data_IF_640413458757
#
_entry.id   IF_640413458757
#
_cell.length_a   1.000
_cell.length_b   1.000
_cell.length_c   1.000
_cell.angle_alpha   90.00
_cell.angle_beta   90.00
_cell.angle_gamma   90.00
#
_symmetry.space_group_name_H-M   'P 1'
#
loop_
_entity.id
_entity.type
_entity.pdbx_description
1 polymer ?
#
# COMPACT_ATOMS: atom_id res chain seq x y z
N UNK A 1 -25.42 13.18 -23.08
CA UNK A 1 -25.71 11.64 -22.49
C UNK A 1 -26.05 11.71 -20.79
N UNK A 2 -27.35 11.31 -20.52
CA UNK A 2 -27.92 11.68 -19.13
C UNK A 2 -27.28 10.74 -18.16
N UNK A 3 -26.90 11.36 -17.13
CA UNK A 3 -25.94 10.82 -16.43
C UNK A 3 -26.92 9.68 -15.23
N UNK A 4 -26.41 9.04 -14.98
CA UNK A 4 -27.57 7.75 -14.07
C UNK A 4 -27.97 8.50 -13.17
N UNK A 5 -28.83 7.81 -12.37
CA UNK A 5 -28.85 8.48 -10.71
C UNK A 5 -27.70 8.12 -9.99
N UNK A 6 -27.21 6.83 -9.97
CA UNK A 6 -25.95 6.04 -9.46
C UNK A 6 -25.29 7.12 -9.37
N UNK A 7 -24.58 7.67 -10.93
CA UNK A 7 -23.35 8.26 -10.87
C UNK A 7 -23.58 9.98 -10.06
N UNK A 8 -24.61 10.48 -10.13
CA UNK A 8 -25.04 11.75 -9.86
C UNK A 8 -24.95 11.62 -7.94
N UNK A 9 -25.85 11.02 -7.61
CA UNK A 9 -25.48 10.16 -6.07
C UNK A 9 -24.04 9.90 -5.34
N UNK A 10 -23.60 9.63 -6.56
CA UNK A 10 -22.35 9.02 -5.94
C UNK A 10 -21.24 10.29 -6.51
N UNK A 11 -21.21 11.21 -6.64
CA UNK A 11 -20.59 12.04 -6.96
C UNK A 11 -21.20 13.12 -5.69
N UNK A 12 -22.25 13.29 -5.67
CA UNK A 12 -22.50 14.11 -4.04
C UNK A 12 -21.49 13.69 -2.36
N UNK A 13 -22.06 12.22 -2.87
CA UNK A 13 -20.94 11.39 -1.41
C UNK A 13 -19.69 10.96 -1.96
N UNK A 14 -18.84 11.36 -2.98
CA UNK A 14 -17.73 11.55 -3.12
C UNK A 14 -17.00 13.10 -2.83
N UNK A 15 -17.63 13.99 -3.44
CA UNK A 15 -17.19 15.47 -2.85
C UNK A 15 -17.62 15.51 -1.13
N UNK A 16 -19.03 15.08 -0.74
CA UNK A 16 -19.28 15.15 0.82
C UNK A 16 -18.55 14.90 1.50
N UNK A 17 -17.84 13.45 1.43
CA UNK A 17 -16.60 13.04 2.13
C UNK A 17 -15.44 13.47 1.94
N UNK A 18 -15.17 13.64 0.79
CA UNK A 18 -13.98 14.51 0.38
C UNK A 18 -13.73 16.05 1.32
N UNK A 19 -14.81 16.76 1.55
CA UNK A 19 -14.68 17.56 2.26
C UNK A 19 -14.91 17.63 3.72
N UNK A 20 -15.73 16.23 4.40
CA UNK A 20 -15.22 16.34 5.39
C UNK A 20 -13.97 15.43 5.98
N UNK A 21 -13.29 15.63 5.33
CA UNK A 21 -12.24 14.76 5.18
C UNK A 21 -10.95 15.92 5.62
N UNK A 22 -11.18 16.79 4.09
CA UNK A 22 -10.35 18.25 4.09
C UNK A 22 -10.85 19.14 5.68
N UNK A 23 -11.89 19.36 6.05
CA UNK A 23 -12.11 19.77 7.14
C UNK A 23 -11.34 19.74 8.37
N UNK A 24 -10.84 18.62 8.49
CA UNK A 24 -9.43 18.55 9.52
C UNK A 24 -8.48 19.77 9.36
N UNK A 25 -8.40 19.85 8.13
CA UNK A 25 -7.25 21.01 8.29
C UNK A 25 -7.64 22.37 9.13
N UNK A 26 -9.24 22.37 9.70
CA UNK A 26 -9.10 23.25 10.35
C UNK A 26 -9.61 23.41 11.75
N UNK A 27 -9.97 22.08 12.60
CA UNK A 27 -9.86 21.40 13.40
C UNK A 27 -10.07 20.34 13.80
N UNK A 28 -10.20 19.28 14.93
CA UNK A 28 -10.53 18.13 14.82
C UNK A 28 -11.80 18.73 15.26
N UNK A 29 -12.97 18.23 14.04
CA UNK A 29 -14.71 18.35 13.70
C UNK A 29 -14.75 17.22 14.10
N UNK A 30 -16.68 17.00 14.21
CA UNK A 30 -17.53 16.25 13.93
C UNK A 30 -17.51 15.58 12.83
N UNK A 31 -17.36 16.64 11.87
CA UNK A 31 -17.65 16.04 10.65
C UNK A 31 -16.58 15.21 9.88
N UNK A 32 -15.62 15.29 10.16
CA UNK A 32 -14.38 14.85 10.24
C UNK A 32 -14.08 13.38 10.85
N UNK A 33 -14.76 13.68 11.86
CA UNK A 33 -15.08 12.31 12.95
C UNK A 33 -15.90 11.54 11.95
N UNK A 34 -16.96 11.97 11.61
CA UNK A 34 -18.25 10.93 10.81
C UNK A 34 -17.40 10.63 9.83
N UNK A 35 -16.71 11.21 8.77
CA UNK A 35 -15.80 10.57 8.01
C UNK A 35 -14.76 9.27 8.20
N UNK A 36 -14.19 9.85 9.14
CA UNK A 36 -13.19 8.60 9.89
C UNK A 36 -14.08 7.55 10.47
N UNK A 37 -14.79 7.51 11.03
CA UNK A 37 -15.60 6.36 11.37
C UNK A 37 -16.16 5.55 10.36
N UNK A 38 -16.61 6.75 9.63
CA UNK A 38 -17.54 5.60 7.85
C UNK A 38 -15.92 4.89 7.60
N UNK A 39 -14.99 5.72 7.12
CA UNK A 39 -13.92 4.96 6.44
C UNK A 39 -13.25 3.57 7.15
N UNK A 40 -13.38 3.79 8.35
CA UNK A 40 -13.08 2.66 9.29
C UNK A 40 -13.57 1.64 9.48
N UNK A 41 -15.20 1.94 9.45
CA UNK A 41 -16.05 0.73 9.51
C UNK A 41 -16.39 0.47 8.19
N UNK A 42 -16.62 0.88 6.81
CA UNK A 42 -16.29 0.03 5.58
C UNK A 42 -14.75 -0.68 5.58
N UNK A 43 -14.01 -0.02 5.97
CA UNK A 43 -12.66 -1.37 5.72
C UNK A 43 -13.00 -2.55 6.74
N UNK A 44 -13.46 -2.07 7.74
CA UNK A 44 -13.33 -3.71 8.54
C UNK A 44 -14.58 -4.08 8.03
N UNK A 45 -15.59 -3.22 7.24
CA UNK A 45 -16.75 -4.60 7.10
C UNK A 45 -16.67 -5.16 5.37
N UNK A 46 -15.62 -4.85 4.68
CA UNK A 46 -15.11 -5.14 3.64
C UNK A 46 -14.05 -6.05 3.83
N UNK A 47 -13.21 -5.85 5.31
CA UNK A 47 -12.49 -6.92 5.24
C UNK A 47 -12.92 -8.36 6.55
N UNK A 48 -14.21 -7.90 7.10
CA UNK A 48 -15.02 -9.49 7.64
C UNK A 48 -15.44 -10.13 6.39
N UNK A 49 -16.27 -9.10 5.36
CA UNK A 49 -16.71 -10.11 3.79
C UNK A 49 -15.77 -10.70 3.34
N UNK A 50 -14.47 -10.34 2.88
CA UNK A 50 -13.20 -11.08 2.51
C UNK A 50 -12.74 -12.08 2.74
N UNK A 51 -12.91 -12.00 3.86
CA UNK A 51 -12.02 -12.94 5.11
C UNK A 51 -12.92 -13.81 5.14
N UNK A 52 -14.69 -13.97 5.14
CA UNK A 52 -15.34 -14.39 5.58
C UNK A 52 -15.29 -15.98 4.12
N UNK A 53 -15.38 -15.04 2.61
CA UNK A 53 -15.67 -15.30 1.36
C UNK A 53 -14.49 -16.22 0.84
N UNK A 54 -13.26 -16.05 1.50
CA UNK A 54 -11.97 -15.56 1.18
C UNK A 54 -11.57 -17.13 1.91
N UNK A 55 -11.61 -17.32 3.11
CA UNK A 55 -11.23 -18.33 4.05
C UNK A 55 -11.90 -18.85 4.53
N UNK A 56 -13.33 -19.03 4.86
CA UNK A 56 -14.14 -19.52 5.21
C UNK A 56 -14.90 -20.37 4.15
N UNK A 57 -15.60 -19.67 2.79
CA UNK A 57 -16.04 -20.39 1.95
C UNK A 57 -14.76 -20.92 1.18
N UNK A 58 -14.39 -19.73 0.67
CA UNK A 58 -13.34 -21.01 -0.46
C UNK A 58 -12.17 -21.42 -0.21
N UNK A 59 -11.42 -21.40 1.47
CA UNK A 59 -10.52 -22.39 1.55
C UNK A 59 -11.23 -23.36 1.86
N UNK A 60 -11.76 -23.32 2.83
CA UNK A 60 -12.72 -24.44 4.30
C UNK A 60 -13.37 -25.12 3.33
N UNK A 61 -14.91 -24.15 2.92
CA UNK A 61 -16.13 -25.07 2.77
C UNK A 61 -16.20 -25.73 2.03
N UNK A 62 -16.09 -24.94 0.34
CA UNK A 62 -16.02 -25.74 -0.87
C UNK A 62 -15.03 -26.72 -1.01
N UNK A 63 -13.62 -26.51 -0.76
CA UNK A 63 -12.33 -28.00 -0.67
C UNK A 63 -12.91 -28.83 -0.30
N UNK A 64 -13.87 -29.13 1.05
CA UNK A 64 -14.12 -30.07 2.30
C UNK A 64 -15.61 -30.37 1.24
N UNK A 65 -16.81 -29.83 0.99
CA UNK A 65 -17.99 -30.58 0.28
C UNK A 65 -17.80 -30.11 -0.85
N UNK A 66 -17.27 -30.15 -2.05
CA UNK A 66 -17.05 -30.36 -3.06
C UNK A 66 -16.32 -31.01 -3.65
N UNK A 67 -14.74 -30.78 -3.37
CA UNK A 67 -13.64 -32.04 -3.68
C UNK A 67 -13.83 -32.33 -2.84
N UNK A 68 -14.14 -32.89 -1.94
CA UNK A 68 -14.15 -34.10 -0.50
C UNK A 68 -12.69 -34.02 -0.13
N UNK A 69 -11.73 -32.98 -0.30
CA UNK A 69 -10.47 -32.69 0.42
C UNK A 69 -10.65 -32.87 2.36
N UNK A 70 -11.47 -33.86 2.78
CA UNK A 70 -11.19 -34.22 4.30
C UNK A 70 -10.12 -33.87 4.88
N UNK A 71 -8.50 -33.80 4.72
CA UNK A 71 -7.04 -33.30 4.58
C UNK A 71 -7.53 -32.26 5.63
N UNK A 72 -8.21 -31.27 4.96
CA UNK A 72 -8.53 -29.90 5.58
C UNK A 72 -8.82 -29.49 6.97
N UNK A 73 -9.83 -30.91 7.38
CA UNK A 73 -10.46 -30.58 8.67
C UNK A 73 -8.95 -30.60 9.80
N UNK A 74 -7.77 -31.20 9.28
CA UNK A 74 -6.42 -30.97 10.43
C UNK A 74 -6.24 -29.88 10.94
N UNK A 75 -5.79 -28.89 9.89
CA UNK A 75 -5.55 -27.21 10.00
C UNK A 75 -6.88 -26.69 9.84
N UNK A 76 -8.17 -26.79 9.65
CA UNK A 76 -9.46 -26.11 10.45
C UNK A 76 -9.43 -26.83 12.14
N UNK A 77 -9.07 -28.04 12.42
CA UNK A 77 -8.85 -27.95 13.86
C UNK A 77 -7.51 -27.52 14.49
N UNK A 78 -6.88 -27.40 14.26
CA UNK A 78 -5.55 -26.82 14.70
C UNK A 78 -6.08 -25.31 14.56
N UNK A 79 -6.74 -24.83 13.92
CA UNK A 79 -6.91 -23.15 13.65
C UNK A 79 -7.98 -22.87 14.63
N UNK A 80 -8.75 -23.86 15.28
CA UNK A 80 -9.80 -23.22 15.93
C UNK A 80 -9.30 -23.67 17.61
N UNK A 81 -7.98 -24.11 17.61
CA UNK A 81 -7.27 -24.26 18.97
C UNK A 81 -7.14 -22.90 19.14
N UNK A 82 -6.89 -21.59 18.28
CA UNK A 82 -6.41 -20.49 18.44
C UNK A 82 -7.67 -19.83 19.29
N UNK A 83 -9.07 -20.48 19.65
CA UNK A 83 -9.87 -19.69 19.62
C UNK A 83 -9.93 -20.64 21.58
N UNK A 84 -9.08 -21.17 21.56
CA UNK A 84 -9.04 -21.43 23.29
C UNK A 84 -8.02 -20.58 24.09
N UNK A 85 -7.29 -19.71 23.56
CA UNK A 85 -6.96 -18.07 23.64
C UNK A 85 -7.77 -17.84 24.71
N UNK A 86 -8.70 -17.17 24.49
CA UNK A 86 -9.93 -16.61 25.32
C UNK A 86 -10.36 -17.28 26.46
N UNK A 87 -10.01 -18.37 26.68
CA UNK A 87 -10.27 -19.27 27.75
C UNK A 87 -8.70 -19.25 28.69
N UNK A 88 -8.26 -18.76 29.47
CA UNK A 88 -7.60 -18.70 30.42
C UNK A 88 -6.80 -19.92 30.76
N UNK A 89 -7.92 -20.81 31.27
CA UNK A 89 -7.54 -22.55 31.70
C UNK A 89 -6.72 -23.56 30.06
N UNK A 90 -7.67 -22.87 29.03
CA UNK A 90 -7.39 -23.64 27.72
C UNK A 90 -6.40 -23.45 26.95
N UNK A 91 -5.75 -21.76 27.24
CA UNK A 91 -4.94 -21.55 26.61
C UNK A 91 -3.52 -22.05 26.17
N UNK A 92 -3.11 -23.07 26.81
CA UNK A 92 -1.96 -23.62 26.79
C UNK A 92 -2.37 -24.50 25.11
N UNK A 93 -3.44 -24.83 24.89
CA UNK A 93 -3.83 -25.69 23.64
C UNK A 93 -3.51 -24.49 22.36
N UNK A 94 -3.31 -23.21 22.54
CA UNK A 94 -3.30 -22.62 21.30
C UNK A 94 -1.80 -22.30 20.98
N UNK A 95 -0.78 -22.90 21.94
CA UNK A 95 0.85 -22.70 21.52
C UNK A 95 0.88 -23.75 20.17
N UNK A 96 0.11 -25.11 20.14
CA UNK A 96 0.63 -25.77 19.06
C UNK A 96 -0.27 -25.38 17.69
N UNK A 97 -1.29 -24.40 17.82
CA UNK A 97 -1.62 -23.59 16.52
C UNK A 97 -0.48 -22.26 16.25
N UNK A 98 -0.40 -21.61 17.18
CA UNK A 98 1.49 -21.31 16.96
C UNK A 98 2.10 -21.85 16.56
N UNK A 99 2.64 -22.38 17.30
CA UNK A 99 3.73 -23.63 16.43
C UNK A 99 3.72 -23.81 15.14
N UNK A 100 2.29 -24.20 14.58
CA UNK A 100 1.94 -24.59 13.54
C UNK A 100 2.09 -23.39 12.29
N UNK A 101 1.40 -22.64 13.01
CA UNK A 101 1.57 -20.81 12.04
C UNK A 101 2.95 -20.45 12.08
N UNK A 102 3.61 -20.54 12.86
CA UNK A 102 5.26 -20.15 12.62
C UNK A 102 5.71 -20.61 11.75
N UNK A 103 5.45 -22.42 11.91
CA UNK A 103 6.34 -23.34 11.06
C UNK A 103 6.08 -23.06 9.84
N UNK A 104 4.40 -23.25 9.43
CA UNK A 104 4.44 -22.66 7.99
C UNK A 104 4.80 -21.20 7.33
N UNK A 105 4.06 -20.22 8.50
CA UNK A 105 4.86 -18.95 7.99
C UNK A 105 6.46 -19.14 7.65
N UNK A 106 7.13 -19.56 7.86
CA UNK A 106 8.58 -19.41 7.66
C UNK A 106 8.92 -20.20 6.80
N UNK A 107 8.29 -21.61 6.32
CA UNK A 107 8.10 -22.62 5.85
C UNK A 107 7.79 -22.05 4.01
N UNK A 108 7.18 -20.66 4.15
CA UNK A 108 6.72 -20.26 3.11
C UNK A 108 7.68 -18.91 2.81
N UNK A 109 7.98 -18.45 3.81
CA UNK A 109 8.19 -17.10 3.80
C UNK A 109 10.01 -16.98 3.47
N UNK A 110 10.75 -18.14 4.34
CA UNK A 110 11.94 -18.13 3.54
C UNK A 110 12.76 -18.33 2.84
N UNK A 111 11.88 -19.31 1.61
CA UNK A 111 12.26 -20.01 0.09
C UNK A 111 11.51 -18.09 -0.20
N UNK A 112 10.67 -17.95 -0.47
CA UNK A 112 9.77 -16.85 -1.22
C UNK A 112 10.71 -15.91 -0.75
N UNK A 113 11.30 -15.31 0.24
CA UNK A 113 12.28 -14.29 0.66
C UNK A 113 13.73 -14.36 -0.23
N UNK A 114 14.09 -15.69 -0.20
CA UNK A 114 15.01 -15.95 -1.28
C UNK A 114 14.95 -15.72 -2.50
N UNK A 115 13.84 -16.53 -3.05
CA UNK A 115 13.83 -16.04 -4.36
C UNK A 115 13.55 -14.76 -5.17
N UNK A 116 12.50 -14.12 -4.45
CA UNK A 116 12.17 -12.67 -4.32
C UNK A 116 13.00 -11.38 -4.58
N UNK A 117 13.94 -11.52 -2.95
CA UNK A 117 14.77 -10.76 -2.69
C UNK A 117 16.28 -10.59 -3.63
N UNK A 118 16.53 -12.07 -3.33
CA UNK A 118 18.22 -12.08 -3.97
C UNK A 118 18.12 -13.15 -5.12
N UNK A 119 17.39 -14.18 -5.63
CA UNK A 119 17.93 -14.81 -7.03
C UNK A 119 17.21 -13.82 -7.68
N UNK A 120 15.85 -13.20 -7.89
CA UNK A 120 14.88 -12.32 -8.52
C UNK A 120 15.64 -11.34 -8.54
N UNK A 121 16.31 -10.63 -7.88
CA UNK A 121 16.75 -9.23 -7.98
C UNK A 121 18.19 -9.63 -8.69
N UNK A 122 18.76 -10.71 -8.35
CA UNK A 122 20.09 -10.41 -9.19
C UNK A 122 19.96 -10.68 -10.56
N UNK A 123 18.46 -11.56 -10.74
CA UNK A 123 17.97 -12.13 -12.64
C UNK A 123 17.53 -10.95 -12.75
N UNK A 124 16.88 -9.86 -11.96
CA UNK A 124 16.60 -8.70 -12.72
C UNK A 124 17.54 -7.55 -13.47
N UNK A 125 18.92 -7.68 -12.48
CA UNK A 125 20.39 -6.68 -12.85
C UNK A 125 20.76 -7.26 -14.22
N UNK A 126 21.01 -8.13 -14.13
CA UNK A 126 21.37 -9.83 -15.23
C UNK A 126 21.00 -9.60 -16.57
N UNK A 127 19.37 -9.79 -16.39
CA UNK A 127 18.84 -9.94 -17.22
C UNK A 127 18.74 -8.64 -18.89
N UNK A 128 18.53 -7.41 -18.32
CA UNK A 128 19.28 -6.29 -19.05
C UNK A 128 20.27 -6.57 -19.73
N UNK A 129 21.53 -6.90 -19.60
CA UNK A 129 22.72 -7.21 -20.09
C UNK A 129 22.52 -8.41 -21.38
N UNK A 130 21.75 -9.35 -20.84
CA UNK A 130 21.84 -10.48 -21.50
C UNK A 130 21.12 -10.20 -22.68
N UNK A 131 21.36 -8.77 -23.90
CA UNK A 131 19.79 -8.51 -24.81
C UNK A 131 19.74 -9.74 -25.95
N UNK A 132 19.10 -10.70 -26.17
CA UNK A 132 18.56 -11.48 -26.83
C UNK A 132 17.70 -11.37 -26.91
N UNK A 133 17.95 -10.58 -28.90
CA UNK A 133 16.81 -10.47 -29.93
C UNK A 133 16.14 -11.60 -29.78
N UNK A 134 14.76 -11.20 -29.89
CA UNK A 134 13.66 -12.43 -30.28
C UNK A 134 14.48 -13.28 -31.74
N UNK A 135 14.82 -13.79 -32.39
CA UNK A 135 16.19 -13.45 -33.51
C UNK A 135 17.53 -13.69 -33.74
N UNK A 136 18.49 -14.17 -32.41
CA UNK A 136 19.82 -14.62 -31.92
C UNK A 136 20.79 -13.65 -32.14
N UNK A 137 20.47 -12.20 -32.80
CA UNK A 137 21.28 -11.59 -32.28
C UNK A 137 21.60 -10.78 -31.25
N UNK A 138 22.84 -9.92 -30.72
CA UNK A 138 23.00 -9.09 -29.88
C UNK A 138 22.66 -8.04 -30.55
N UNK A 139 21.63 -7.55 -29.93
CA UNK A 139 21.35 -5.79 -30.39
C UNK A 139 22.02 -4.83 -29.00
N UNK A 140 22.40 -4.12 -29.35
CA UNK A 140 22.72 -3.20 -28.57
C UNK A 140 22.09 -1.91 -28.00
N UNK A 141 20.83 -1.45 -27.69
CA UNK A 141 20.39 -0.34 -27.61
C UNK A 141 20.97 0.64 -26.77
N UNK A 142 21.44 1.47 -27.04
CA UNK A 142 21.86 2.79 -26.03
C UNK A 142 20.87 4.13 -25.69
N UNK A 143 19.23 3.42 -26.06
CA UNK A 143 18.13 4.67 -25.57
C UNK A 143 18.41 4.95 -23.65
N UNK A 144 19.04 6.05 -23.58
CA UNK A 144 18.61 5.96 -21.90
C UNK A 144 16.89 6.00 -21.36
N UNK A 145 16.17 6.87 -22.84
CA UNK A 145 14.72 7.22 -22.54
C UNK A 145 14.38 5.81 -22.04
N UNK A 146 14.82 4.56 -23.24
CA UNK A 146 14.54 3.05 -22.63
C UNK A 146 14.37 2.38 -21.40
N UNK A 147 13.85 1.82 -19.97
CA UNK A 147 13.98 1.62 -19.03
C UNK A 147 14.81 0.03 -19.27
N UNK A 148 14.57 -0.45 -20.44
CA UNK A 148 14.86 -1.76 -20.55
C UNK A 148 16.26 -2.07 -21.78
N UNK A 149 16.90 -0.88 -22.11
CA UNK A 149 18.02 -0.61 -22.66
C UNK A 149 19.16 -1.26 -21.83
N UNK A 150 20.30 -1.70 -22.95
CA UNK A 150 21.62 -2.43 -22.35
C UNK A 150 22.21 -1.47 -21.31
N UNK A 151 22.47 -0.36 -22.11
CA UNK A 151 22.85 0.79 -20.99
C UNK A 151 22.59 0.81 -19.79
N UNK A 152 21.43 0.69 -19.21
CA UNK A 152 20.40 1.23 -18.15
C UNK A 152 20.81 0.12 -17.34
N UNK A 153 20.90 -0.95 -17.69
CA UNK A 153 21.22 -2.52 -17.17
C UNK A 153 22.62 -1.80 -16.75
N UNK A 154 23.68 -1.77 -17.60
CA UNK A 154 25.06 -1.34 -17.00
C UNK A 154 25.26 -0.14 -15.84
N UNK A 155 24.70 0.61 -16.04
CA UNK A 155 24.61 1.88 -15.17
C UNK A 155 23.90 0.90 -13.96
N UNK A 156 23.05 0.59 -13.79
CA UNK A 156 21.98 0.15 -12.73
C UNK A 156 23.16 -1.16 -11.94
N UNK A 157 24.24 -2.07 -12.82
CA UNK A 157 24.74 -3.18 -12.72
C UNK A 157 25.80 -2.77 -11.79
N UNK A 158 26.49 -1.62 -12.51
CA UNK A 158 27.48 -0.93 -11.88
C UNK A 158 27.15 0.03 -10.22
N UNK A 159 26.17 0.42 -10.21
CA UNK A 159 25.59 1.18 -9.15
C UNK A 159 25.24 0.23 -8.20
N UNK A 160 24.71 -0.82 -8.31
CA UNK A 160 24.14 -2.37 -6.91
C UNK A 160 26.27 -2.70 -6.78
N UNK A 161 26.58 -2.94 -7.61
CA UNK A 161 28.37 -3.34 -7.34
C UNK A 161 28.82 -2.39 -6.50
N UNK A 162 28.42 -0.89 -6.83
CA UNK A 162 29.38 0.02 -5.67
C UNK A 162 28.78 0.33 -4.71
N UNK A 163 27.34 0.40 -4.31
CA UNK A 163 26.89 0.10 -3.53
C UNK A 163 27.05 -1.03 -2.39
N UNK A 164 26.65 -2.02 -2.67
CA UNK A 164 27.45 -2.89 -2.26
C UNK A 164 29.01 -3.23 -1.36
N UNK A 165 30.03 -2.68 -2.47
CA UNK A 165 31.13 -2.13 -1.98
C UNK A 165 31.36 -1.44 -0.90
N UNK A 166 30.29 -0.02 -0.79
CA UNK A 166 30.22 0.69 0.06
C UNK A 166 29.73 0.32 1.64
N UNK A 167 28.83 -0.42 1.60
CA UNK A 167 28.13 -1.40 2.55
C UNK A 167 29.46 -2.76 3.22
N UNK A 168 30.10 -2.65 2.23
CA UNK A 168 31.54 -3.88 2.48
C UNK A 168 32.88 -3.95 3.66
N UNK A 169 31.75 -3.53 4.68
CA UNK A 169 32.69 -3.30 5.99
C UNK A 169 34.17 -3.58 6.47
N UNK A 170 34.12 -4.83 5.39
CA UNK A 170 35.59 -6.23 5.69
C UNK A 170 36.84 -5.19 4.92
N UNK A 171 36.54 -4.65 4.03
CA UNK A 171 37.28 -4.15 2.72
C UNK A 171 38.04 -2.53 3.57
N UNK A 172 39.03 -2.08 3.92
CA UNK A 172 39.39 -1.10 3.62
C UNK A 172 39.05 0.06 2.81
N UNK A 173 38.31 1.47 2.49
CA UNK A 173 38.67 1.94 2.13
C UNK A 173 39.37 2.71 1.71
N UNK A 174 40.61 2.32 1.36
CA UNK A 174 41.85 3.12 0.68
C UNK A 174 41.90 3.34 -0.67
N UNK A 175 42.23 4.35 -1.22
CA UNK A 175 42.97 4.66 -2.74
C UNK A 175 41.44 4.58 -3.68
N UNK A 176 41.56 3.81 -4.87
CA UNK A 176 40.60 3.61 -5.73
C UNK A 176 39.19 2.91 -5.07
N UNK A 177 39.71 2.54 -3.82
CA UNK A 177 38.18 1.59 -3.41
C UNK A 177 37.41 3.01 -3.18
N UNK A 178 37.99 3.71 -2.18
CA UNK A 178 37.51 5.29 -1.89
C UNK A 178 36.48 5.57 -3.05
N UNK A 179 37.25 5.81 -4.36
CA UNK A 179 36.31 6.36 -5.57
C UNK A 179 35.00 5.53 -5.64
N UNK A 180 35.16 4.09 -5.65
CA UNK A 180 33.76 2.88 -6.10
C UNK A 180 32.68 3.47 -4.74
N UNK A 181 33.58 3.57 -3.77
CA UNK A 181 32.55 3.69 -2.29
C UNK A 181 31.82 5.09 -2.53
N UNK A 182 32.49 6.11 -2.68
CA UNK A 182 32.10 6.95 -3.38
C UNK A 182 30.63 7.06 -4.14
N UNK A 183 31.56 6.32 -5.51
CA UNK A 183 29.95 6.47 -6.45
C UNK A 183 28.49 5.67 -5.83
N UNK A 184 29.07 4.21 -4.94
CA UNK A 184 28.26 3.87 -4.49
C UNK A 184 27.42 4.87 -3.38
N UNK A 185 28.10 5.85 -2.69
CA UNK A 185 26.94 6.58 -1.74
C UNK A 185 25.95 7.82 -2.50
N UNK A 186 26.98 8.35 -3.75
CA UNK A 186 25.92 8.76 -4.47
C UNK A 186 24.75 8.20 -5.30
N UNK A 187 25.07 7.00 -6.01
CA UNK A 187 23.64 6.11 -6.27
C UNK A 187 22.77 6.21 -5.17
N UNK A 188 23.30 5.76 -3.79
CA UNK A 188 22.37 5.60 -2.41
C UNK A 188 21.62 7.10 -2.55
N UNK A 189 22.27 8.43 -2.74
CA UNK A 189 21.63 9.36 -2.47
C UNK A 189 20.74 9.74 -3.35
N UNK A 190 21.24 9.23 -4.98
CA UNK A 190 19.98 9.30 -5.88
C UNK A 190 18.47 8.32 -5.66
N UNK A 191 18.81 7.40 -5.27
CA UNK A 191 17.89 6.34 -4.97
C UNK A 191 17.19 6.57 -3.75
N UNK A 192 17.33 7.53 -2.63
CA UNK A 192 17.00 7.75 -2.03
C UNK A 192 15.92 8.96 -1.95
N UNK A 193 16.75 10.06 -2.57
CA UNK A 193 15.90 11.30 -3.31
C UNK A 193 14.76 11.14 -3.95
N UNK A 194 15.17 9.99 -5.18
CA UNK A 194 14.32 9.58 -5.78
C UNK A 194 12.79 8.68 -5.00
N UNK A 195 12.52 8.13 -3.83
CA UNK A 195 12.06 7.45 -3.32
C UNK A 195 11.12 8.15 -2.18
N UNK A 196 12.03 9.62 -1.52
CA UNK A 196 11.30 10.64 -0.89
C UNK A 196 10.56 11.10 -1.90
N UNK A 197 11.00 11.80 -3.04
CA UNK A 197 10.53 12.24 -4.17
C UNK A 197 9.16 11.95 -4.67
N UNK A 198 9.06 10.38 -4.86
CA UNK A 198 7.99 9.47 -5.35
C UNK A 198 6.37 9.40 -4.03
N UNK A 199 7.37 9.54 -2.78
CA UNK A 199 5.83 9.87 -2.19
C UNK A 199 5.44 11.09 -1.69
N UNK A 200 6.08 12.03 -1.58
CA UNK A 200 5.58 13.43 -1.63
C UNK A 200 4.79 13.71 -3.27
N UNK A 201 5.54 13.34 -4.41
CA UNK A 201 4.92 12.93 -5.18
C UNK A 201 3.14 12.29 -5.62
N UNK A 202 3.36 11.37 -4.42
CA UNK A 202 1.95 10.25 -4.79
C UNK A 202 0.81 11.04 -3.79
N UNK A 203 1.19 12.02 -2.48
CA UNK A 203 0.65 12.75 -2.05
C UNK A 203 -0.23 13.84 -2.83
N UNK A 204 0.71 14.60 -3.25
CA UNK A 204 0.18 15.42 -4.09
C UNK A 204 -0.88 15.16 -5.30
N UNK A 205 -0.48 14.14 -5.72
CA UNK A 205 -1.08 13.61 -6.88
C UNK A 205 -2.10 13.48 -6.45
N UNK A 206 -2.71 12.40 -5.07
CA UNK A 206 -3.87 12.26 -4.42
C UNK A 206 -4.24 13.32 -3.91
N UNK A 207 -3.97 14.54 -3.87
CA UNK A 207 -4.75 15.75 -3.56
C UNK A 207 -5.01 16.54 -4.66
N UNK A 208 -4.02 16.85 -5.62
CA UNK A 208 -4.60 16.86 -7.31
C UNK A 208 -5.87 16.54 -7.36
N UNK A 209 -5.75 14.76 -7.27
CA UNK A 209 -6.85 13.90 -7.73
C UNK A 209 -8.33 14.42 -7.00
N UNK A 210 -8.24 14.72 -5.69
CA UNK A 210 -9.42 15.29 -4.61
C UNK A 210 -9.78 16.66 -5.55
N UNK A 211 -8.87 17.24 -5.30
CA UNK A 211 -9.41 18.74 -6.18
C UNK A 211 -10.02 18.59 -7.17
N UNK A 212 -9.50 18.03 -8.19
CA UNK A 212 -10.23 17.71 -9.50
C UNK A 212 -11.15 17.22 -9.71
N UNK A 213 -11.69 16.21 -8.93
CA UNK A 213 -13.28 15.61 -8.74
C UNK A 213 -13.87 16.55 -8.02
N UNK A 214 -13.47 17.21 -7.23
CA UNK A 214 -14.16 19.02 -6.55
C UNK A 214 -14.78 19.76 -7.88
N UNK A 215 -13.87 19.97 -8.94
CA UNK A 215 -13.87 21.06 -9.92
C UNK A 215 -14.93 20.56 -10.67
N UNK A 216 -14.88 18.95 -11.21
CA UNK A 216 -15.63 18.25 -11.80
C UNK A 216 -17.31 18.28 -11.76
N UNK A 217 -17.05 18.03 -10.64
CA UNK A 217 -18.12 18.18 -9.85
C UNK A 217 -19.73 19.09 -9.20
N UNK A 218 -18.37 19.97 -9.73
CA UNK A 218 -18.82 21.26 -9.65
C UNK A 218 -19.87 22.13 -11.25
N UNK A 219 -19.86 21.29 -12.22
CA UNK A 219 -20.79 21.31 -13.25
C UNK A 219 -22.03 20.92 -13.11
N UNK A 220 -23.09 21.77 -13.56
CA UNK A 220 -24.40 21.95 -13.85
C UNK A 220 -25.00 20.27 -14.06
N UNK A 221 -24.43 19.63 -14.62
CA UNK A 221 -24.78 17.83 -15.01
C UNK A 221 -24.53 17.20 -14.02
N UNK A 222 -24.04 17.81 -13.02
CA UNK A 222 -24.26 16.82 -11.59
C UNK A 222 -25.18 17.60 -10.58
N UNK A 223 -25.51 18.44 -10.94
CA UNK A 223 -26.66 19.46 -9.62
C UNK A 223 -25.92 20.25 -8.96
N UNK A 224 -24.53 20.59 -9.21
CA UNK A 224 -23.66 21.67 -8.63
C UNK A 224 -23.39 21.00 -6.92
N UNK A 225 -23.23 19.61 -6.56
CA UNK A 225 -23.12 19.04 -5.44
C UNK A 225 -21.80 19.82 -4.40
N UNK A 226 -20.82 20.14 -5.57
CA UNK A 226 -19.42 21.20 -4.52
C UNK A 226 -19.72 22.22 -4.14
N UNK A 227 -20.60 23.01 -4.43
CA UNK A 227 -21.14 24.98 -4.33
C UNK A 227 -21.58 24.21 -2.80
N UNK A 228 -23.01 23.64 -3.10
CA UNK A 228 -23.59 23.11 -1.86
C UNK A 228 -23.10 22.79 -0.97
N UNK A 229 -22.47 21.51 -1.09
CA UNK A 229 -21.64 21.06 0.14
C UNK A 229 -20.68 21.89 0.72
N UNK A 230 -19.74 22.79 0.16
CA UNK A 230 -18.99 23.51 0.51
C UNK A 230 -19.48 25.25 1.34
N UNK A 231 -20.81 25.03 0.90
CA UNK A 231 -21.43 25.77 1.81
C UNK A 231 -21.99 25.47 3.05
N UNK A 232 -22.56 24.18 3.27
CA UNK A 232 -22.75 23.49 4.28
C UNK A 232 -21.75 23.29 5.01
N UNK A 233 -20.45 22.89 4.88
CA UNK A 233 -19.24 22.75 5.16
C UNK A 233 -19.02 23.62 6.06
N UNK A 234 -18.73 24.70 5.22
CA UNK A 234 -18.23 25.85 6.24
C UNK A 234 -19.68 26.60 6.94
N UNK A 235 -20.19 26.68 6.58
CA UNK A 235 -21.68 27.02 7.83
C UNK A 235 -21.86 26.29 9.19
N UNK A 236 -21.68 24.92 8.67
CA UNK A 236 -21.49 23.90 10.06
C UNK A 236 -20.22 24.47 10.78
N UNK A 237 -18.95 24.71 10.10
CA UNK A 237 -17.64 25.13 10.72
C UNK A 237 -18.09 26.34 11.46
N UNK A 238 -18.92 27.42 10.89
CA UNK A 238 -18.73 28.51 11.35
C UNK A 238 -19.80 28.48 13.00
N UNK A 239 -21.00 27.59 13.05
CA UNK A 239 -21.71 27.09 13.98
C UNK A 239 -21.05 26.43 14.92
N UNK A 240 -20.40 25.62 14.92
CA UNK A 240 -19.73 25.05 15.56
C UNK A 240 -18.26 25.65 16.34
N UNK A 241 -17.87 26.53 15.79
CA UNK A 241 -16.52 27.24 16.23
C UNK A 241 -17.71 28.40 17.12
N UNK A 242 -18.48 29.12 16.66
CA UNK A 242 -19.52 29.88 17.46
C UNK A 242 -19.65 29.12 18.75
N UNK A 243 -19.62 28.20 19.07
CA UNK A 243 -20.19 27.42 20.47
C UNK A 243 -18.97 26.54 21.19
N UNK A 244 -17.87 26.36 20.40
CA UNK A 244 -16.36 25.84 21.21
C UNK A 244 -16.36 27.64 21.89
N UNK A 245 -16.42 28.87 21.79
CA UNK A 245 -16.04 29.88 22.42
C UNK A 245 -17.34 30.38 23.79
N UNK A 246 -18.15 28.93 23.63
CA UNK A 246 -19.26 29.19 24.97
C UNK A 246 -19.17 28.57 26.23
N UNK A 247 -17.96 27.61 26.17
CA UNK A 247 -17.32 26.76 27.49
C UNK A 247 -15.82 27.57 27.86
N UNK A 248 -15.85 27.98 28.93
CA UNK A 248 -14.69 28.48 29.10
C UNK A 248 -13.65 27.09 29.57
N UNK A 249 -12.19 27.32 29.25
CA UNK A 249 -11.44 25.94 29.68
C UNK A 249 -11.60 25.53 31.09
N UNK A 250 -12.15 24.24 31.04
CA UNK A 250 -11.92 23.62 32.28
C UNK A 250 -10.56 23.11 32.99
N UNK A 251 -9.87 23.66 34.01
CA UNK A 251 -8.75 23.61 34.51
C UNK A 251 -8.55 22.13 34.42
#
# INVERSE_FOLDING_TARGET
>A
MELTFGVILGAWIATGLTLFILSFLYEDNPLFKLAEHLYVGVSLGYTIVKTYDTVIMTLIVRPILDKGEWSLLIPVGIGMLMLTRYVPKAAWLSRYAFAFIVGVGAGLAIPRTISSFILKQIEDTVRPLLGIAPGGGVTFDYSLLNPASHLNGIIILIGVVSVLFYFFFSVEHSGPGKAVARAGILFLMISFGAAFGYTVMARMSLLIGRLTDLIEFSDSSYGRPTLWLVLLTVATLIVLSRRGSAHPPNQ
#
